data_IF_185842871044
#
_entry.id   IF_185842871044
#
_cell.length_a   1.000
_cell.length_b   1.000
_cell.length_c   1.000
_cell.angle_alpha   90.00
_cell.angle_beta   90.00
_cell.angle_gamma   90.00
#
_symmetry.space_group_name_H-M   'P 1'
#
loop_
_entity.id
_entity.type
_entity.pdbx_description
1 polymer ?
#
# COMPACT_ATOMS: atom_id res chain seq x y z
N UNK A 1 -24.21 -14.24 -32.89
CA UNK A 1 -24.44 -13.35 -32.13
C UNK A 1 -24.50 -13.74 -30.67
N UNK A 2 -23.30 -13.24 -30.29
CA UNK A 2 -22.77 -13.78 -29.12
C UNK A 2 -23.22 -13.08 -28.05
N UNK A 3 -24.26 -13.89 -27.16
CA UNK A 3 -25.28 -13.37 -26.39
C UNK A 3 -24.08 -12.70 -24.78
N UNK A 4 -24.97 -11.42 -25.30
CA UNK A 4 -24.50 -10.44 -24.04
C UNK A 4 -23.76 -10.93 -22.49
N UNK A 5 -22.86 -10.65 -21.96
CA UNK A 5 -22.93 -11.78 -20.52
C UNK A 5 -24.18 -11.32 -19.83
N UNK A 6 -24.73 -12.56 -19.81
CA UNK A 6 -26.14 -11.64 -18.62
C UNK A 6 -25.57 -11.36 -17.43
N UNK A 7 -25.85 -10.46 -16.46
CA UNK A 7 -25.51 -9.50 -15.71
C UNK A 7 -26.05 -10.23 -14.55
N UNK A 8 -25.85 -11.75 -14.04
CA UNK A 8 -26.40 -12.67 -13.31
C UNK A 8 -25.54 -11.64 -11.70
N UNK A 9 -26.36 -11.86 -10.55
CA UNK A 9 -26.04 -11.64 -9.38
C UNK A 9 -24.52 -12.40 -9.19
N UNK A 10 -23.75 -11.46 -8.45
CA UNK A 10 -22.55 -11.95 -8.20
C UNK A 10 -22.60 -12.76 -6.69
N UNK A 11 -21.83 -13.90 -6.82
CA UNK A 11 -21.56 -14.45 -5.56
C UNK A 11 -20.21 -14.79 -5.08
N UNK A 12 -20.30 -13.63 -3.63
CA UNK A 12 -19.20 -13.46 -2.89
C UNK A 12 -18.95 -14.26 -2.34
N UNK A 13 -17.40 -15.04 -1.77
CA UNK A 13 -17.30 -16.17 -0.89
C UNK A 13 -16.62 -15.32 0.28
N UNK A 14 -16.96 -15.21 1.32
CA UNK A 14 -17.12 -14.81 2.71
C UNK A 14 -16.38 -15.56 3.85
N UNK A 15 -14.85 -15.33 3.88
CA UNK A 15 -14.20 -16.38 4.35
C UNK A 15 -14.90 -16.56 6.18
N UNK A 16 -14.83 -18.16 6.34
CA UNK A 16 -15.67 -18.51 7.76
C UNK A 16 -14.37 -18.22 8.56
N UNK A 17 -14.86 -17.44 10.01
CA UNK A 17 -13.63 -17.03 11.13
C UNK A 17 -13.54 -18.65 11.54
N UNK A 18 -12.14 -18.53 12.22
CA UNK A 18 -11.83 -19.61 12.73
C UNK A 18 -11.82 -19.18 14.50
N UNK A 19 -12.61 -18.97 15.44
CA UNK A 19 -12.52 -18.70 16.67
C UNK A 19 -12.45 -19.83 17.83
N UNK A 20 -11.70 -20.80 17.50
CA UNK A 20 -10.81 -21.71 17.78
C UNK A 20 -9.85 -21.01 19.18
N UNK A 21 -9.17 -20.32 18.01
CA UNK A 21 -7.88 -19.46 18.70
C UNK A 21 -8.62 -18.10 20.02
N UNK A 22 -9.35 -17.33 19.83
CA UNK A 22 -10.25 -16.36 20.64
C UNK A 22 -11.76 -16.29 19.65
N UNK A 23 -12.24 -16.33 20.34
CA UNK A 23 -13.38 -15.55 20.49
C UNK A 23 -14.03 -14.61 21.02
N UNK A 24 -14.53 -13.40 19.63
CA UNK A 24 -14.80 -12.17 19.80
C UNK A 24 -15.74 -11.88 18.70
N UNK A 25 -16.65 -10.77 18.82
CA UNK A 25 -18.10 -10.38 18.10
C UNK A 25 -17.54 -10.21 16.49
N UNK A 26 -18.16 -10.64 15.48
CA UNK A 26 -17.70 -10.14 14.32
C UNK A 26 -18.35 -9.01 14.44
N UNK A 27 -17.70 -7.96 13.92
CA UNK A 27 -18.10 -6.48 13.99
C UNK A 27 -18.00 -5.81 12.41
N UNK A 28 -19.24 -5.76 11.89
CA UNK A 28 -18.99 -5.46 10.78
C UNK A 28 -18.73 -3.77 10.37
N UNK A 29 -18.48 -3.47 8.86
CA UNK A 29 -17.85 -2.08 8.36
C UNK A 29 -19.34 -1.26 8.58
N UNK A 30 -19.11 -0.26 9.27
CA UNK A 30 -19.95 1.11 9.36
C UNK A 30 -19.57 1.87 8.39
N UNK A 31 -20.91 1.59 7.30
CA UNK A 31 -20.76 3.03 6.14
C UNK A 31 -22.02 3.80 5.93
N UNK A 32 -22.82 4.09 7.27
CA UNK A 32 -24.03 4.81 7.01
C UNK A 32 -24.52 5.70 5.96
N UNK A 33 -23.42 6.36 5.18
CA UNK A 33 -23.94 7.10 4.16
C UNK A 33 -23.70 5.92 2.45
N UNK A 34 -23.79 4.93 2.91
CA UNK A 34 -23.02 3.81 1.49
C UNK A 34 -22.75 4.52 0.26
N UNK A 35 -21.07 5.72 0.77
CA UNK A 35 -21.14 5.94 -0.32
C UNK A 35 -19.18 6.16 0.15
N UNK A 36 -18.95 5.68 1.88
CA UNK A 36 -17.15 5.08 1.85
C UNK A 36 -16.72 4.15 0.85
N UNK A 37 -17.12 2.82 0.57
CA UNK A 37 -16.75 2.02 0.04
C UNK A 37 -17.57 1.74 -1.01
N UNK A 38 -18.31 2.51 -2.12
CA UNK A 38 -19.07 2.29 -3.18
C UNK A 38 -18.11 2.02 -4.67
N UNK A 39 -17.44 2.88 -4.40
CA UNK A 39 -16.10 2.81 -5.71
C UNK A 39 -14.87 1.60 -5.04
N UNK A 40 -15.09 0.93 -4.40
CA UNK A 40 -14.41 0.03 -4.33
C UNK A 40 -15.06 -1.12 -4.82
N UNK A 41 -16.16 -1.39 -4.18
CA UNK A 41 -16.71 -2.38 -4.44
C UNK A 41 -17.22 -2.48 -5.47
N UNK A 42 -17.80 -1.36 -6.41
CA UNK A 42 -17.65 -1.06 -8.30
C UNK A 42 -16.56 -2.25 -8.76
N UNK A 43 -15.23 -1.89 -8.06
CA UNK A 43 -13.83 -1.64 -8.55
C UNK A 43 -13.79 -3.26 -8.35
N UNK A 44 -14.09 -3.89 -7.24
CA UNK A 44 -14.31 -5.15 -7.56
C UNK A 44 -14.87 -6.30 -7.97
N UNK A 45 -16.61 -5.62 -8.00
CA UNK A 45 -17.47 -6.14 -9.13
C UNK A 45 -16.71 -6.26 -10.04
N UNK A 46 -16.18 -5.21 -10.95
CA UNK A 46 -15.64 -5.44 -12.06
C UNK A 46 -14.67 -6.56 -12.13
N UNK A 47 -13.61 -6.58 -11.25
CA UNK A 47 -12.92 -7.64 -11.28
C UNK A 47 -13.26 -9.01 -11.43
N UNK A 48 -14.24 -9.31 -10.25
CA UNK A 48 -14.47 -10.33 -10.19
C UNK A 48 -15.48 -10.68 -11.58
N UNK A 49 -16.01 -10.20 -12.90
CA UNK A 49 -16.71 -10.24 -13.54
C UNK A 49 -15.58 -10.05 -14.90
N UNK A 50 -14.36 -10.11 -14.75
CA UNK A 50 -13.47 -10.50 -15.42
C UNK A 50 -13.79 -9.21 -16.21
N UNK A 51 -13.80 -8.15 -16.24
CA UNK A 51 -14.30 -6.51 -16.78
C UNK A 51 -13.18 -5.84 -16.33
N UNK A 52 -12.24 -5.79 -15.69
CA UNK A 52 -11.29 -5.15 -14.86
C UNK A 52 -10.23 -4.92 -16.00
N UNK A 53 -9.70 -3.53 -16.35
CA UNK A 53 -8.58 -3.97 -17.11
C UNK A 53 -7.19 -3.64 -16.36
N UNK A 54 -7.75 -3.19 -15.08
CA UNK A 54 -6.09 -2.96 -13.81
C UNK A 54 -6.60 -3.82 -12.83
N UNK A 55 -5.59 -3.83 -11.71
CA UNK A 55 -5.92 -4.37 -10.69
C UNK A 55 -6.51 -3.43 -9.69
N UNK A 56 -7.33 -3.92 -8.59
CA UNK A 56 -7.96 -3.59 -7.29
C UNK A 56 -6.92 -3.36 -6.03
N UNK A 57 -6.62 -2.24 -6.03
CA UNK A 57 -5.41 -2.04 -5.30
C UNK A 57 -5.94 -1.74 -4.16
N UNK A 58 -5.11 -1.86 -2.67
CA UNK A 58 -5.40 -1.55 -1.37
C UNK A 58 -4.24 -0.83 -0.60
N UNK A 59 -4.28 -0.12 -0.54
CA UNK A 59 -3.09 0.68 0.29
C UNK A 59 -3.69 0.98 1.66
N UNK A 60 -2.56 0.10 2.69
CA UNK A 60 -2.51 0.13 4.18
C UNK A 60 -2.10 0.39 5.14
N UNK A 61 -2.17 1.89 5.62
CA UNK A 61 -1.04 3.00 6.25
C UNK A 61 -1.12 2.39 7.90
N UNK A 62 -0.19 1.77 8.34
CA UNK A 62 -0.33 1.58 9.95
C UNK A 62 1.27 1.60 10.80
N UNK A 63 1.27 1.51 11.57
CA UNK A 63 2.09 1.46 12.56
C UNK A 63 3.08 0.79 12.51
N UNK A 64 3.70 0.43 13.91
CA UNK A 64 4.87 -0.52 13.91
C UNK A 64 4.20 -2.18 14.40
N UNK A 65 2.71 -2.56 14.11
CA UNK A 65 2.45 -3.75 13.50
C UNK A 65 2.10 -4.02 12.26
N UNK A 66 2.58 -2.94 11.42
CA UNK A 66 2.48 -2.96 10.21
C UNK A 66 3.76 -3.23 9.58
N UNK A 67 4.64 -3.93 10.59
CA UNK A 67 6.41 -3.52 9.91
C UNK A 67 6.77 -5.19 8.97
N UNK A 68 6.01 -5.81 10.02
CA UNK A 68 6.32 -7.50 9.60
C UNK A 68 5.41 -7.84 8.83
N UNK A 69 4.41 -7.33 7.97
CA UNK A 69 3.34 -8.02 7.10
C UNK A 69 2.42 -9.12 8.17
N UNK A 70 2.41 -9.06 8.73
CA UNK A 70 1.37 -9.81 9.65
C UNK A 70 -0.14 -10.06 9.24
N UNK A 71 -0.41 -8.66 8.60
CA UNK A 71 -2.21 -8.19 8.98
C UNK A 71 -1.97 -8.15 7.41
N UNK A 72 -1.34 -7.25 7.13
CA UNK A 72 -1.44 -7.26 5.37
C UNK A 72 -1.24 -8.36 3.92
N UNK A 73 -0.06 -9.59 4.87
CA UNK A 73 0.44 -10.36 4.16
C UNK A 73 -0.85 -11.49 4.14
N UNK A 74 -1.30 -12.12 5.24
CA UNK A 74 -2.74 -12.63 5.20
C UNK A 74 -3.85 -12.18 4.12
N UNK A 75 -4.09 -11.29 4.73
CA UNK A 75 -5.08 -10.08 3.80
C UNK A 75 -4.87 -10.48 2.17
N UNK A 76 -3.17 -10.11 1.95
CA UNK A 76 -2.98 -9.96 0.71
C UNK A 76 -3.42 -11.93 -0.18
N UNK A 77 -2.80 -12.86 0.60
CA UNK A 77 -2.95 -14.18 0.46
C UNK A 77 -4.29 -14.36 0.24
N UNK A 78 -5.61 -13.98 1.19
CA UNK A 78 -6.85 -14.33 0.65
C UNK A 78 -7.55 -13.69 -0.29
N UNK A 79 -7.18 -12.50 -0.20
CA UNK A 79 -7.79 -11.75 -1.65
C UNK A 79 -7.28 -11.90 -2.85
N UNK A 80 -5.56 -12.92 -3.27
CA UNK A 80 -5.12 -13.03 -4.28
C UNK A 80 -5.94 -14.21 -4.72
N UNK A 81 -5.92 -15.32 -4.09
CA UNK A 81 -6.26 -16.54 -4.04
C UNK A 81 -7.64 -16.75 -4.37
N UNK A 82 -8.75 -15.76 -3.74
CA UNK A 82 -9.92 -15.70 -4.06
C UNK A 82 -10.16 -14.82 -5.65
N UNK A 83 -9.13 -13.86 -5.79
CA UNK A 83 -9.52 -12.33 -6.71
C UNK A 83 -8.65 -12.55 -7.81
N UNK A 84 -7.36 -13.29 -7.70
CA UNK A 84 -6.38 -13.07 -8.75
C UNK A 84 -5.10 -12.54 -8.03
N UNK A 85 -3.97 -13.30 -8.27
CA UNK A 85 -2.83 -13.05 -7.69
C UNK A 85 -2.59 -12.01 -8.58
N UNK A 86 -2.07 -10.82 -8.36
CA UNK A 86 -1.92 -9.68 -9.48
C UNK A 86 -0.17 -8.66 -8.89
N UNK A 87 0.48 -9.90 -8.41
CA UNK A 87 1.97 -9.20 -7.59
C UNK A 87 1.86 -9.21 -6.28
N UNK A 88 2.93 -8.87 -5.95
CA UNK A 88 3.04 -8.42 -4.30
C UNK A 88 2.34 -6.98 -4.39
N UNK A 89 2.86 -6.25 -5.13
CA UNK A 89 2.29 -5.10 -5.12
C UNK A 89 3.58 -3.87 -4.47
N UNK A 90 3.93 -2.67 -3.73
CA UNK A 90 4.75 -2.34 -3.40
C UNK A 90 4.86 -2.56 -2.07
N UNK A 91 6.68 -1.84 -1.82
CA UNK A 91 7.91 -2.70 -1.29
C UNK A 91 8.70 -1.31 -0.93
N UNK A 92 8.85 -1.06 -0.17
CA UNK A 92 9.99 0.00 0.42
C UNK A 92 11.22 -0.97 -0.35
N UNK A 93 12.39 0.00 -0.95
CA UNK A 93 13.51 -0.21 -0.84
C UNK A 93 14.51 -0.25 -0.19
N UNK A 94 14.15 -0.12 1.18
CA UNK A 94 14.75 0.12 2.68
C UNK A 94 14.55 -1.09 3.74
N UNK A 95 15.34 -0.88 4.84
CA UNK A 95 14.98 -1.85 6.08
C UNK A 95 15.44 -0.74 7.04
N UNK A 96 14.76 -0.22 7.45
CA UNK A 96 14.95 1.27 8.79
C UNK A 96 15.34 0.25 9.98
N UNK A 97 14.89 -0.94 9.90
CA UNK A 97 14.23 -1.62 11.19
C UNK A 97 15.31 -3.18 10.69
N UNK A 98 16.16 -3.56 11.71
CA UNK A 98 16.51 -5.17 11.18
C UNK A 98 15.19 -6.31 11.00
N UNK A 99 14.25 -5.93 11.75
CA UNK A 99 12.94 -6.87 11.78
C UNK A 99 12.09 -6.21 10.92
N UNK A 100 12.07 -5.48 9.69
CA UNK A 100 11.01 -4.56 8.67
C UNK A 100 11.49 -5.91 7.88
N UNK A 101 9.78 -6.17 7.42
CA UNK A 101 9.81 -7.52 6.13
C UNK A 101 8.44 -7.38 5.54
N UNK A 102 8.32 -8.17 4.61
CA UNK A 102 7.54 -8.38 4.04
C UNK A 102 7.23 -9.81 3.67
N UNK A 103 5.97 -10.47 3.48
CA UNK A 103 5.63 -11.80 3.40
C UNK A 103 5.40 -12.23 1.88
N UNK A 104 6.13 -13.23 1.31
CA UNK A 104 5.48 -13.83 -0.07
C UNK A 104 5.94 -12.72 -0.69
N UNK A 105 7.77 -12.42 -0.76
CA UNK A 105 8.92 -11.52 -1.39
C UNK A 105 9.81 -11.87 -0.39
N UNK A 106 11.24 -11.37 -1.97
CA UNK A 106 12.28 -10.95 -1.23
C UNK A 106 13.12 -9.89 -1.50
N UNK A 107 13.34 -9.39 -0.61
CA UNK A 107 13.51 -8.08 -0.03
C UNK A 107 15.36 -8.16 0.22
N UNK A 108 16.10 -7.26 -0.68
CA UNK A 108 17.75 -7.52 0.08
C UNK A 108 17.90 -5.89 0.05
N UNK A 109 18.69 -5.54 0.74
CA UNK A 109 19.21 -4.50 0.73
C UNK A 109 20.77 -4.02 1.21
N UNK A 110 21.51 -3.76 0.21
CA UNK A 110 23.15 -3.67 0.51
C UNK A 110 22.92 -2.61 1.71
N UNK A 111 24.34 -3.47 2.68
CA UNK A 111 24.73 -2.43 4.02
C UNK A 111 25.21 -1.08 3.45
N UNK A 112 25.35 -0.73 1.71
CA UNK A 112 25.80 0.36 1.27
C UNK A 112 24.73 1.41 1.63
N UNK A 113 23.76 1.05 2.09
CA UNK A 113 22.40 1.90 2.01
C UNK A 113 21.99 2.57 3.16
N UNK A 114 21.54 3.94 3.22
CA UNK A 114 21.91 4.28 4.91
C UNK A 114 19.60 3.85 4.19
N UNK A 115 19.29 4.02 5.56
CA UNK A 115 17.66 3.54 5.52
C UNK A 115 16.64 4.53 6.30
N UNK A 116 16.36 5.64 5.97
CA UNK A 116 15.29 6.25 6.65
C UNK A 116 13.95 6.01 6.51
N UNK A 117 12.98 6.70 7.85
CA UNK A 117 11.84 6.54 8.00
C UNK A 117 11.39 7.47 8.85
N UNK A 118 10.08 7.89 8.48
CA UNK A 118 9.70 9.29 8.37
C UNK A 118 9.81 9.50 10.47
N UNK A 119 9.71 8.32 10.85
CA UNK A 119 9.40 8.72 12.43
C UNK A 119 10.42 8.72 13.33
N UNK A 120 12.01 7.28 13.09
CA UNK A 120 13.19 7.41 13.46
C UNK A 120 14.33 7.81 12.85
N UNK A 121 14.43 7.67 11.88
CA UNK A 121 15.83 8.70 11.29
C UNK A 121 15.46 8.95 9.88
N UNK A 122 14.97 10.55 10.57
CA UNK A 122 14.27 11.68 9.35
C UNK A 122 15.53 11.42 8.46
N UNK A 123 14.80 11.87 6.69
CA UNK A 123 15.60 12.47 5.74
C UNK A 123 16.29 14.17 6.10
N UNK A 124 15.35 14.36 7.27
CA UNK A 124 15.71 15.92 7.18
C UNK A 124 14.94 16.75 5.95
N UNK A 125 14.71 16.62 5.10
CA UNK A 125 13.79 17.27 4.16
C UNK A 125 12.45 16.81 3.64
N UNK A 126 11.74 15.95 4.24
CA UNK A 126 10.69 15.37 3.93
C UNK A 126 10.55 14.33 3.07
N UNK A 127 11.57 14.15 2.25
CA UNK A 127 11.29 13.25 1.00
C UNK A 127 11.52 11.76 0.79
N UNK A 128 10.20 11.02 1.11
CA UNK A 128 10.49 9.75 1.64
C UNK A 128 9.36 9.00 0.60
N UNK A 129 8.24 9.82 0.16
CA UNK A 129 7.54 9.23 -0.88
C UNK A 129 6.35 8.76 -0.17
N UNK A 130 4.81 8.06 -0.64
CA UNK A 130 3.98 7.71 0.00
C UNK A 130 4.01 7.02 0.97
N UNK A 131 5.12 6.11 1.20
CA UNK A 131 5.32 5.19 2.08
C UNK A 131 5.77 5.71 3.63
N UNK A 132 6.52 6.81 3.64
CA UNK A 132 7.03 7.48 4.79
C UNK A 132 8.42 6.30 4.86
N UNK A 133 9.46 5.63 3.83
CA UNK A 133 10.34 5.00 3.78
C UNK A 133 10.67 4.99 2.82
N UNK A 134 12.69 5.47 2.85
CA UNK A 134 13.25 5.96 1.73
C UNK A 134 15.02 4.96 2.04
N UNK A 135 15.50 5.01 0.76
CA UNK A 135 17.15 4.22 1.60
C UNK A 135 18.09 5.26 0.25
N UNK A 136 19.09 5.67 0.71
CA UNK A 136 20.04 6.04 -0.11
C UNK A 136 21.43 5.61 -0.17
N UNK A 137 22.57 5.50 -0.85
CA UNK A 137 23.46 5.27 -1.45
C UNK A 137 24.30 6.61 -2.53
N UNK A 138 25.77 6.68 -2.31
CA UNK A 138 26.66 6.88 -3.32
C UNK A 138 27.25 5.67 -3.67
N UNK A 139 27.75 4.56 -3.24
CA UNK A 139 28.44 3.60 -3.37
C UNK A 139 27.84 2.90 -4.65
N UNK A 140 29.44 3.10 -5.82
CA UNK A 140 29.12 2.16 -6.87
C UNK A 140 29.19 0.75 -6.35
N UNK A 141 28.18 0.02 -7.23
CA UNK A 141 27.81 -1.45 -7.30
C UNK A 141 26.96 -1.40 -6.38
N UNK A 142 26.47 -0.63 -5.36
CA UNK A 142 25.69 -1.34 -3.92
C UNK A 142 24.35 -1.78 -4.70
N UNK A 143 23.61 -2.65 -4.12
CA UNK A 143 22.22 -2.93 -4.68
C UNK A 143 21.22 -2.34 -3.89
N UNK A 144 19.96 -2.34 -4.21
CA UNK A 144 19.14 -3.08 -3.72
C UNK A 144 18.32 -4.01 -4.68
N UNK A 145 17.64 -5.08 -3.98
CA UNK A 145 16.70 -6.30 -4.56
C UNK A 145 15.33 -6.74 -4.46
N UNK A 146 14.50 -6.95 -5.03
CA UNK A 146 13.38 -7.45 -4.78
C UNK A 146 13.19 -8.21 -5.81
N UNK A 147 12.51 -9.25 -5.20
CA UNK A 147 12.23 -10.80 -6.26
C UNK A 147 10.75 -11.39 -5.76
N UNK A 148 10.51 -11.96 -6.97
CA UNK A 148 9.10 -12.65 -6.54
C UNK A 148 9.14 -13.90 -5.44
N UNK A 149 8.02 -13.98 -4.62
CA UNK A 149 8.35 -15.21 -3.66
C UNK A 149 8.81 -16.18 -3.81
N UNK A 150 9.65 -17.20 -3.00
CA UNK A 150 10.38 -18.21 -3.61
C UNK A 150 9.30 -19.21 -3.69
N UNK A 151 9.42 -20.54 -4.09
CA UNK A 151 8.95 -21.67 -5.04
C UNK A 151 7.82 -22.05 -3.99
N UNK A 152 7.26 -22.33 -3.80
CA UNK A 152 5.88 -22.76 -2.57
C UNK A 152 5.14 -22.00 -1.72
N UNK A 153 5.71 -20.75 -2.02
CA UNK A 153 4.96 -19.75 -1.60
C UNK A 153 3.63 -20.15 -2.15
N UNK A 154 2.56 -19.46 -1.05
CA UNK A 154 1.15 -19.42 -1.67
C UNK A 154 0.63 -18.75 -2.62
N UNK A 155 1.70 -17.64 -2.91
CA UNK A 155 0.94 -15.99 -3.52
C UNK A 155 2.48 -15.63 -4.12
N UNK A 156 2.45 -14.51 -4.86
CA UNK A 156 3.68 -13.64 -5.32
C UNK A 156 4.77 -14.24 -6.02
N UNK A 157 4.52 -15.64 -6.01
CA UNK A 157 5.75 -16.45 -7.05
C UNK A 157 6.18 -15.92 -8.44
N UNK A 158 4.85 -15.58 -9.20
CA UNK A 158 4.77 -14.54 -10.36
C UNK A 158 4.57 -12.95 -10.89
N UNK A 159 5.56 -12.63 -11.25
CA UNK A 159 5.63 -10.42 -11.61
C UNK A 159 5.97 -10.51 -13.19
N UNK A 160 5.39 -9.68 -13.57
CA UNK A 160 5.71 -9.25 -15.35
C UNK A 160 5.73 -7.35 -15.21
N UNK A 161 5.70 -6.94 -14.51
CA UNK A 161 5.48 -5.36 -14.20
C UNK A 161 6.53 -5.03 -13.41
N UNK A 162 7.40 -4.47 -13.15
CA UNK A 162 8.40 -3.66 -12.04
C UNK A 162 8.43 -2.29 -11.79
N UNK A 163 7.86 -1.75 -11.58
CA UNK A 163 8.27 -0.47 -11.34
C UNK A 163 9.52 -0.03 -10.08
N UNK A 164 10.22 1.56 -10.13
CA UNK A 164 10.79 1.62 -9.52
C UNK A 164 11.08 3.26 -9.17
N UNK A 165 11.04 3.91 -8.07
CA UNK A 165 10.64 5.26 -7.58
C UNK A 165 11.59 5.62 -6.59
N UNK A 166 12.31 6.83 -7.66
CA UNK A 166 13.88 7.45 -7.41
C UNK A 166 13.17 8.68 -7.15
N UNK A 167 13.75 9.45 -6.16
CA UNK A 167 13.95 10.65 -5.72
C UNK A 167 14.43 11.32 -7.15
N UNK A 168 14.41 12.59 -7.97
CA UNK A 168 15.03 13.56 -8.84
C UNK A 168 15.84 14.64 -8.07
N UNK A 169 16.72 15.51 -8.83
CA UNK A 169 17.00 16.71 -7.77
C UNK A 169 18.40 17.03 -8.58
N UNK A 170 19.10 18.19 -8.60
CA UNK A 170 20.40 18.68 -8.40
C UNK A 170 21.32 18.08 -7.54
N UNK A 171 22.47 17.53 -8.62
CA UNK A 171 23.86 16.74 -7.99
C UNK A 171 23.03 15.13 -7.42
N UNK A 172 21.90 14.66 -8.14
CA UNK A 172 22.05 12.67 -7.50
C UNK A 172 22.82 12.37 -8.39
N UNK A 173 22.79 10.84 -8.11
CA UNK A 173 23.58 9.73 -9.25
C UNK A 173 22.54 9.28 -10.16
N UNK A 174 23.56 8.56 -11.12
CA UNK A 174 23.02 7.30 -11.59
C UNK A 174 23.25 6.08 -11.16
N UNK A 175 22.24 5.43 -11.96
CA UNK A 175 21.66 3.65 -11.47
C UNK A 175 21.32 3.20 -12.86
N UNK A 176 21.82 1.95 -12.56
CA UNK A 176 21.20 0.78 -13.28
C UNK A 176 20.19 0.41 -12.81
N UNK A 177 19.06 -0.74 -13.54
CA UNK A 177 18.12 -1.55 -13.13
C UNK A 177 18.13 -3.00 -14.23
N UNK A 178 17.92 -3.52 -13.13
CA UNK A 178 18.30 -4.93 -13.65
C UNK A 178 17.22 -6.25 -13.62
N UNK A 179 17.14 -6.98 -14.16
CA UNK A 179 15.96 -7.83 -14.57
C UNK A 179 17.14 -9.49 -14.63
N UNK A 180 16.70 -10.43 -13.69
CA UNK A 180 17.45 -11.50 -13.67
C UNK A 180 19.11 -11.26 -13.92
N UNK A 181 19.73 -10.45 -13.67
CA UNK A 181 20.81 -9.96 -13.69
C UNK A 181 21.46 -9.35 -14.87
N UNK A 182 20.63 -9.41 -16.05
CA UNK A 182 20.42 -8.40 -17.18
C UNK A 182 20.27 -6.70 -17.19
N UNK A 183 21.21 -5.94 -17.61
CA UNK A 183 20.86 -4.57 -17.54
C UNK A 183 19.88 -4.01 -18.60
N UNK A 184 18.86 -3.70 -18.06
CA UNK A 184 17.62 -3.43 -19.06
C UNK A 184 17.42 -1.94 -19.30
N UNK A 185 17.84 -0.82 -18.13
CA UNK A 185 17.80 0.41 -18.17
C UNK A 185 19.00 1.27 -17.39
N UNK A 186 19.65 1.97 -17.49
CA UNK A 186 20.71 2.92 -16.91
C UNK A 186 20.11 4.18 -16.81
N UNK A 187 19.72 4.76 -15.57
CA UNK A 187 18.76 6.29 -15.13
C UNK A 187 19.64 7.13 -14.42
N UNK A 188 19.69 8.24 -15.23
CA UNK A 188 19.81 9.32 -13.86
C UNK A 188 18.82 9.87 -13.19
N UNK A 189 19.17 10.00 -11.56
CA UNK A 189 18.58 10.56 -10.78
C UNK A 189 18.81 12.09 -10.59
N UNK A 190 19.82 12.88 -11.64
CA UNK A 190 20.03 14.09 -11.63
C UNK A 190 18.57 14.93 -12.13
N UNK A 191 18.13 15.76 -11.95
CA UNK A 191 17.59 17.36 -12.65
C UNK A 191 17.48 18.81 -11.65
N UNK A 192 16.88 19.34 -12.74
CA UNK A 192 16.68 21.01 -12.45
C UNK A 192 16.24 21.17 -10.57
N UNK A 193 15.14 20.28 -10.92
CA UNK A 193 14.10 20.88 -9.45
C UNK A 193 14.10 19.53 -9.35
N UNK A 194 13.72 19.02 -7.37
CA UNK A 194 13.01 17.94 -7.01
C UNK A 194 11.79 17.76 -7.66
N UNK A 195 12.02 16.11 -7.53
CA UNK A 195 10.47 15.91 -7.94
C UNK A 195 10.74 14.27 -7.92
N UNK A 196 9.92 13.13 -8.75
CA UNK A 196 9.90 11.94 -8.59
C UNK A 196 10.00 11.27 -9.99
N UNK A 197 11.15 10.39 -10.17
CA UNK A 197 11.64 9.35 -11.21
C UNK A 197 10.65 8.27 -10.84
N UNK A 198 10.15 7.91 -11.98
CA UNK A 198 9.19 6.57 -12.18
C UNK A 198 9.62 6.04 -13.36
N UNK A 199 10.05 4.85 -12.92
CA UNK A 199 10.30 3.87 -13.99
C UNK A 199 10.12 2.25 -13.95
N UNK A 200 9.37 2.14 -15.27
CA UNK A 200 8.60 1.10 -15.01
C UNK A 200 8.95 -0.11 -16.29
N UNK A 201 9.80 -1.43 -16.12
CA UNK A 201 10.26 -2.86 -16.99
C UNK A 201 8.85 -3.29 -16.75
N UNK A 202 8.56 -4.18 -18.00
CA UNK A 202 7.92 -4.79 -18.27
C UNK A 202 8.33 -6.54 -18.68
N UNK A 203 8.10 -7.20 -18.40
CA UNK A 203 9.01 -8.95 -18.91
C UNK A 203 7.83 -9.83 -19.08
N UNK A 204 8.00 -11.41 -19.48
CA UNK A 204 6.90 -12.09 -19.47
C UNK A 204 6.60 -12.47 -18.25
N UNK A 205 5.38 -12.97 -18.19
CA UNK A 205 5.03 -13.22 -16.63
C UNK A 205 5.69 -14.82 -16.26
N UNK A 206 6.31 -14.31 -14.94
CA UNK A 206 7.43 -15.45 -14.88
C UNK A 206 8.09 -15.22 -13.19
N UNK A 207 9.06 -15.87 -12.30
CA UNK A 207 9.69 -15.55 -11.81
C UNK A 207 10.97 -14.92 -11.79
N UNK A 208 10.55 -13.83 -10.90
CA UNK A 208 12.30 -12.89 -11.16
C UNK A 208 12.58 -12.13 -10.32
N UNK A 209 14.08 -11.52 -10.42
CA UNK A 209 14.60 -10.90 -9.49
C UNK A 209 14.78 -9.38 -10.19
N UNK A 210 14.70 -8.40 -9.63
CA UNK A 210 14.66 -6.95 -10.03
C UNK A 210 15.25 -6.26 -9.26
N UNK A 211 16.63 -5.62 -9.61
CA UNK A 211 17.75 -5.01 -8.84
C UNK A 211 17.79 -4.06 -9.37
N UNK A 212 18.25 -2.71 -8.51
CA UNK A 212 18.32 -1.46 -8.63
C UNK A 212 19.68 -1.19 -8.43
N UNK A 213 20.72 -0.72 -8.87
CA UNK A 213 22.43 -0.81 -8.70
C UNK A 213 23.09 1.06 -9.03
N UNK A 214 23.84 1.03 -7.82
CA UNK A 214 24.37 2.31 -7.89
C UNK A 214 25.34 2.45 -8.81
N UNK A 215 25.76 3.32 -9.98
CA UNK A 215 26.53 3.69 -11.28
C UNK A 215 27.42 4.71 -11.06
N UNK A 216 27.32 5.87 -10.13
CA UNK A 216 28.08 6.64 -10.21
C UNK A 216 28.00 7.26 -8.43
N UNK A 217 29.20 7.89 -8.18
CA UNK A 217 29.92 8.36 -7.03
C UNK A 217 28.65 9.53 -6.58
N UNK A 218 27.94 9.79 -6.35
CA UNK A 218 26.59 10.29 -5.87
C UNK A 218 25.35 10.15 -5.53
N UNK A 219 24.60 10.63 -4.48
CA UNK A 219 23.69 9.91 -4.25
C UNK A 219 22.52 9.58 -4.59
N UNK A 220 22.18 8.42 -4.70
CA UNK A 220 20.34 7.92 -5.39
C UNK A 220 19.89 7.53 -4.15
N UNK A 221 18.27 8.25 -4.15
CA UNK A 221 17.63 7.89 -3.29
C UNK A 221 16.25 7.40 -3.86
N UNK A 222 16.06 6.42 -3.36
CA UNK A 222 14.97 5.08 -3.86
C UNK A 222 13.30 5.06 -3.01
N UNK A 223 12.56 5.70 -3.11
CA UNK A 223 11.55 5.69 -2.67
C UNK A 223 10.56 4.33 -2.61
N UNK A 224 10.97 3.61 -3.12
CA UNK A 224 9.62 1.97 -3.34
C UNK A 224 10.15 1.40 -4.40
N UNK A 225 9.61 0.49 -4.87
CA UNK A 225 9.73 -0.29 -5.71
C UNK A 225 7.96 -1.15 -6.20
N UNK A 226 7.93 -1.86 -7.10
CA UNK A 226 6.65 -2.42 -7.45
C UNK A 226 7.11 -3.76 -7.97
N UNK A 227 5.86 -5.09 -7.71
CA UNK A 227 5.95 -6.06 -8.35
C UNK A 227 4.61 -6.69 -9.07
N UNK A 228 4.43 -6.40 -9.97
CA UNK A 228 2.90 -6.47 -10.37
C UNK A 228 2.81 -7.46 -11.63
N UNK A 229 1.68 -8.14 -11.93
CA UNK A 229 1.93 -8.64 -13.20
C UNK A 229 0.95 -7.86 -14.23
N UNK A 230 0.68 -8.36 -15.25
CA UNK A 230 0.12 -7.41 -16.74
C UNK A 230 -1.70 -8.22 -16.09
N UNK A 231 -1.65 -9.21 -15.73
CA UNK A 231 -3.04 -9.45 -15.10
C UNK A 231 -3.82 -9.25 -14.47
N UNK A 232 -5.31 -8.60 -14.55
CA UNK A 232 -5.77 -8.23 -13.15
C UNK A 232 -6.17 -8.64 -12.35
N UNK A 233 -6.18 -7.89 -11.06
CA UNK A 233 -6.41 -9.26 -9.81
C UNK A 233 -6.61 -8.14 -8.17
N UNK A 234 -5.72 -8.49 -7.44
CA UNK A 234 -5.80 -7.76 -6.37
C UNK A 234 -4.64 -7.74 -5.87
N UNK A 235 -4.21 -6.67 -5.26
CA UNK A 235 -2.68 -6.07 -5.04
C UNK A 235 -3.21 -5.57 -3.65
N UNK A 236 -2.28 -6.17 -2.21
CA UNK A 236 -2.40 -4.90 -1.25
C UNK A 236 -0.79 -5.01 -0.75
N UNK A 237 -1.09 -3.66 -0.61
CA UNK A 237 0.76 -2.89 -0.23
C UNK A 237 0.76 -2.27 1.60
N UNK A 238 1.56 -2.80 2.01
CA UNK A 238 1.73 -2.44 3.24
C UNK A 238 2.67 -1.32 2.99
N UNK A 239 1.90 -0.23 3.84
CA UNK A 239 2.60 0.86 3.78
C UNK A 239 2.70 1.20 5.58
N UNK A 240 3.63 0.12 6.11
CA UNK A 240 3.48 0.30 8.01
C UNK A 240 5.03 0.84 7.96
N UNK A 241 5.13 1.95 8.91
CA UNK A 241 6.42 2.57 9.56
C UNK A 241 6.24 2.54 11.33
N UNK A 242 7.43 2.05 11.65
CA UNK A 242 7.37 1.94 13.16
C UNK A 242 7.01 3.29 14.10
N UNK A 243 6.42 3.07 15.07
CA UNK A 243 5.50 4.05 15.72
C UNK A 243 4.48 5.49 14.98
N UNK A 244 4.66 4.84 13.45
CA UNK A 244 3.78 5.84 12.53
C UNK A 244 2.42 6.17 13.50
N UNK A 245 2.29 7.89 13.33
CA UNK A 245 0.96 8.51 13.53
C UNK A 245 0.21 8.76 12.38
N UNK A 246 -1.25 8.90 11.99
CA UNK A 246 -1.67 9.29 11.14
C UNK A 246 -0.93 10.96 10.76
N UNK A 247 -0.42 12.28 11.35
CA UNK A 247 0.07 13.03 11.07
C UNK A 247 1.60 12.59 10.16
N UNK A 248 2.18 11.51 10.25
CA UNK A 248 3.25 11.57 9.55
C UNK A 248 2.65 11.49 7.87
N UNK A 249 1.35 11.06 7.51
CA UNK A 249 1.24 10.96 6.09
C UNK A 249 1.35 12.47 5.21
N UNK A 250 0.55 13.13 5.85
CA UNK A 250 0.85 15.08 5.64
C UNK A 250 2.05 15.18 5.30
N UNK A 251 2.92 14.88 6.58
CA UNK A 251 4.44 15.42 6.41
C UNK A 251 5.41 15.18 5.16
N UNK A 252 4.78 13.84 4.74
CA UNK A 252 5.68 13.71 2.87
C UNK A 252 5.45 14.96 2.00
N UNK A 253 6.75 15.51 2.04
CA UNK A 253 7.00 16.54 0.26
C UNK A 253 5.99 15.80 -0.34
N UNK A 254 5.17 16.63 -1.30
CA UNK A 254 3.68 16.50 -1.87
C UNK A 254 4.44 16.54 -3.22
N UNK A 255 5.39 17.15 -3.30
CA UNK A 255 5.81 17.49 -4.76
C UNK A 255 6.86 15.55 -4.80
N UNK A 256 7.02 14.76 -4.10
CA UNK A 256 7.59 13.36 -4.28
C UNK A 256 6.16 12.69 -3.91
N UNK A 257 5.49 12.70 -2.66
CA UNK A 257 4.05 11.74 -2.77
C UNK A 257 3.19 12.05 -3.61
N UNK A 258 2.64 13.15 -4.21
CA UNK A 258 1.50 12.80 -4.36
C UNK A 258 1.37 12.34 -6.45
N UNK A 259 2.44 12.37 -6.88
CA UNK A 259 2.70 12.15 -8.11
C UNK A 259 2.90 10.13 -7.87
N UNK A 260 3.73 10.40 -7.30
CA UNK A 260 3.70 8.58 -6.83
C UNK A 260 2.20 8.01 -5.91
N UNK A 261 1.64 8.79 -5.48
CA UNK A 261 -0.15 8.07 -5.23
C UNK A 261 -0.97 8.22 -6.58
N UNK A 262 -0.52 9.41 -7.50
CA UNK A 262 -1.59 9.56 -8.69
C UNK A 262 -0.95 8.47 -9.95
N UNK A 263 0.27 7.55 -9.93
CA UNK A 263 0.92 6.21 -10.61
C UNK A 263 0.78 5.59 -9.59
N UNK A 264 0.41 5.28 -8.68
CA UNK A 264 -0.50 3.60 -7.80
C UNK A 264 -1.94 4.01 -7.51
N UNK A 265 -2.76 4.67 -7.65
CA UNK A 265 -3.97 4.97 -8.15
C UNK A 265 -4.64 3.64 -6.83
N UNK A 266 -4.52 4.34 -5.54
CA UNK A 266 -5.16 2.72 -4.66
C UNK A 266 -6.72 3.18 -4.69
N UNK A 267 -7.29 1.93 -4.67
CA UNK A 267 -9.08 2.01 -4.84
C UNK A 267 -9.72 1.73 -3.54
N UNK A 268 -8.49 1.53 -2.37
CA UNK A 268 -9.08 1.51 -1.13
C UNK A 268 -7.98 1.83 -0.27
N UNK A 269 -8.03 2.92 0.62
CA UNK A 269 -6.95 3.21 1.57
C UNK A 269 -7.83 2.96 3.07
N UNK A 270 -6.59 1.94 3.68
CA UNK A 270 -6.84 1.52 5.03
C UNK A 270 -6.33 1.99 5.87
N UNK A 271 -6.64 3.44 6.73
CA UNK A 271 -5.88 3.79 7.93
C UNK A 271 -5.61 2.99 9.11
N UNK A 272 -4.68 1.77 9.67
CA UNK A 272 -4.68 1.62 10.74
C UNK A 272 -3.75 1.75 12.06
N UNK A 273 -3.82 3.19 11.27
CA UNK A 273 -2.65 3.69 12.22
C UNK A 273 -3.13 4.26 13.98
N UNK A 274 -3.00 5.37 14.37
CA UNK A 274 -4.34 5.76 15.90
C UNK A 274 -3.08 4.91 17.40
N UNK A 275 -2.25 4.37 16.73
CA UNK A 275 -1.79 3.92 18.72
C UNK A 275 -1.01 5.06 19.49
N UNK A 276 -0.13 5.64 17.79
CA UNK A 276 0.36 6.68 17.96
C UNK A 276 -0.31 8.12 18.55
N UNK A 277 -1.88 8.37 17.52
CA UNK A 277 -2.42 9.53 17.57
C UNK A 277 -3.15 9.86 19.05
N UNK A 278 -3.35 8.73 20.02
CA UNK A 278 -3.50 9.43 21.15
C UNK A 278 -2.33 10.83 22.32
N UNK A 279 -1.46 10.90 21.84
CA UNK A 279 -1.02 11.86 21.91
C UNK A 279 -1.08 12.99 21.39
N UNK A 280 -1.90 13.40 20.12
CA UNK A 280 -2.41 14.25 19.61
C UNK A 280 -3.96 14.30 19.34
N UNK A 281 -5.08 14.10 20.52
CA UNK A 281 -5.86 13.61 19.99
C UNK A 281 -6.83 14.76 19.82
N UNK A 282 -6.43 15.78 19.63
CA UNK A 282 -7.29 16.73 19.49
C UNK A 282 -7.40 17.51 18.02
N UNK A 283 -6.17 17.16 17.77
CA UNK A 283 -5.74 17.17 16.20
C UNK A 283 -6.04 16.45 15.10
N UNK A 284 -5.99 14.46 16.10
CA UNK A 284 -5.98 13.62 14.96
C UNK A 284 -7.10 13.75 13.99
N UNK A 285 -8.48 14.36 13.99
CA UNK A 285 -9.17 14.26 12.87
C UNK A 285 -8.99 15.60 11.52
N UNK A 286 -8.19 16.30 12.02
CA UNK A 286 -7.42 16.95 11.26
C UNK A 286 -6.30 16.27 10.35
N UNK A 287 -5.50 15.51 10.59
CA UNK A 287 -4.99 14.61 10.10
C UNK A 287 -5.64 13.70 9.24
N UNK A 288 -6.78 13.19 9.65
CA UNK A 288 -6.91 12.16 8.93
C UNK A 288 -7.55 12.98 7.62
N UNK A 289 -8.58 13.87 7.87
CA UNK A 289 -8.88 14.77 6.67
C UNK A 289 -7.48 14.90 5.61
N UNK A 290 -6.27 15.74 6.20
CA UNK A 290 -5.54 15.86 5.38
C UNK A 290 -5.20 15.08 4.51
N UNK A 291 -4.84 13.62 5.07
CA UNK A 291 -4.63 12.21 4.30
C UNK A 291 -6.08 12.08 3.26
N UNK A 292 -7.14 11.97 3.83
CA UNK A 292 -8.42 11.72 2.67
C UNK A 292 -8.18 13.15 1.25
N UNK A 293 -7.96 13.84 2.08
CA UNK A 293 -7.80 15.70 0.96
C UNK A 293 -6.32 14.97 0.10
N UNK A 294 -5.24 14.82 0.42
CA UNK A 294 -4.18 13.92 -0.14
C UNK A 294 -4.46 12.68 -1.25
N UNK A 295 -5.26 11.74 -1.18
CA UNK A 295 -5.54 10.69 -1.82
C UNK A 295 -6.46 11.33 -2.66
N UNK A 296 -7.47 12.24 -2.53
CA UNK A 296 -8.85 12.65 -3.45
C UNK A 296 -8.24 13.59 -4.41
N UNK A 297 -7.24 14.37 -3.97
CA UNK A 297 -6.64 15.49 -4.54
C UNK A 297 -6.09 14.56 -6.62
N UNK A 298 -5.40 13.15 -6.29
CA UNK A 298 -4.71 12.42 -7.41
C UNK A 298 -5.83 11.48 -7.93
N UNK A 299 -6.78 10.94 -6.88
CA UNK A 299 -8.12 10.26 -7.28
C UNK A 299 -9.44 10.50 -6.92
N UNK A 300 -10.42 11.25 -6.96
CA UNK A 300 -11.45 11.28 -6.38
C UNK A 300 -12.50 10.32 -5.67
N UNK A 301 -11.77 9.50 -6.82
CA UNK A 301 -13.24 7.54 -6.51
C UNK A 301 -12.64 6.84 -5.64
N UNK A 302 -11.59 7.35 -4.42
CA UNK A 302 -10.51 6.69 -3.52
C UNK A 302 -11.73 6.34 -2.49
N UNK A 303 -11.85 4.86 -2.07
CA UNK A 303 -12.03 4.82 -0.70
C UNK A 303 -11.65 4.76 0.21
N UNK A 304 -12.26 4.86 1.38
CA UNK A 304 -11.66 4.82 2.57
C UNK A 304 -12.38 4.23 3.51
N UNK A 305 -10.82 3.71 4.48
CA UNK A 305 -11.54 2.59 5.89
C UNK A 305 -10.69 3.22 6.66
N UNK A 306 -11.48 4.01 7.71
CA UNK A 306 -10.91 4.13 8.65
C UNK A 306 -10.78 3.20 9.93
N UNK A 307 -9.78 2.41 10.54
CA UNK A 307 -10.18 1.60 11.34
C UNK A 307 -9.41 2.31 12.96
N UNK A 308 -10.14 1.58 13.89
CA UNK A 308 -10.34 2.07 15.43
C UNK A 308 -9.02 1.09 15.73
N UNK A 309 -7.87 2.07 16.61
CA UNK A 309 -6.55 1.82 16.84
C UNK A 309 -6.90 0.04 17.85
N UNK A 310 -5.60 -0.68 17.80
CA UNK A 310 -6.13 -2.13 18.68
C UNK A 310 -5.67 -1.50 20.43
N UNK A 311 -6.20 -2.33 20.97
CA UNK A 311 -6.22 -2.51 22.51
C UNK A 311 -4.67 -2.69 22.84
N UNK A 312 -4.43 -1.65 23.72
CA UNK A 312 -2.99 -1.57 24.56
C UNK A 312 -3.27 -2.00 26.13
N UNK A 313 -2.33 -3.67 26.62
CA UNK A 313 -2.38 -3.83 28.17
C UNK A 313 -2.50 -2.67 29.00
N UNK A 314 -2.07 -0.98 28.74
CA UNK A 314 -1.68 -0.42 29.30
C UNK A 314 -2.71 0.62 30.08
N UNK A 315 -3.49 0.46 30.92
CA UNK A 315 -4.94 1.13 31.75
C UNK A 315 -4.63 2.63 30.91
N UNK A 316 -3.56 3.29 31.37
CA UNK A 316 -3.72 5.05 30.85
C UNK A 316 -3.82 5.30 29.59
N UNK A 317 -3.41 4.74 28.44
CA UNK A 317 -3.86 4.82 26.99
C UNK A 317 -5.13 4.06 26.69
N UNK A 318 -6.10 3.70 27.35
CA UNK A 318 -6.69 2.84 27.11
C UNK A 318 -8.74 3.81 26.40
N UNK A 319 -8.32 4.85 27.88
CA UNK A 319 -9.97 5.78 27.95
C UNK A 319 -9.13 6.78 26.46
N UNK A 320 -8.05 6.66 25.87
CA UNK A 320 -7.40 7.80 24.61
C UNK A 320 -8.01 6.75 23.44
N UNK A 321 -7.20 5.33 24.21
CA UNK A 321 -8.10 4.40 22.72
C UNK A 321 -9.58 4.66 21.95
N UNK A 322 -9.97 4.13 23.09
CA UNK A 322 -11.61 4.26 23.64
C UNK A 322 -12.02 5.65 23.00
N UNK A 323 -11.51 6.67 23.36
CA UNK A 323 -12.30 7.92 22.69
C UNK A 323 -11.62 8.20 21.33
N UNK A 324 -10.75 7.54 21.05
CA UNK A 324 -10.25 8.04 19.39
C UNK A 324 -10.78 7.14 18.77
N UNK A 325 -11.13 5.64 19.01
CA UNK A 325 -11.87 4.99 18.32
C UNK A 325 -13.78 5.43 18.06
N UNK A 326 -14.27 6.16 19.23
CA UNK A 326 -15.32 6.70 18.72
C UNK A 326 -15.21 8.05 18.15
N UNK A 327 -14.48 9.15 18.34
CA UNK A 327 -13.75 9.92 17.02
C UNK A 327 -13.67 9.69 15.85
N UNK A 328 -12.76 8.64 15.69
CA UNK A 328 -12.70 8.11 13.64
C UNK A 328 -14.65 7.61 13.39
N UNK A 329 -14.82 7.04 14.07
CA UNK A 329 -16.24 6.61 13.81
C UNK A 329 -16.97 7.80 13.84
N UNK A 330 -17.20 8.83 14.46
CA UNK A 330 -18.14 10.08 14.53
C UNK A 330 -17.31 10.53 13.05
N UNK A 331 -16.12 10.81 13.13
CA UNK A 331 -15.45 11.86 12.05
C UNK A 331 -15.91 10.89 10.29
N UNK A 332 -15.60 9.29 10.60
CA UNK A 332 -15.90 9.08 9.26
C UNK A 332 -17.59 9.05 8.15
N UNK A 333 -18.29 9.03 9.53
CA UNK A 333 -19.95 9.07 9.01
C UNK A 333 -20.20 10.41 8.51
N UNK A 334 -19.07 11.95 9.28
CA UNK A 334 -18.70 13.14 9.03
C UNK A 334 -18.45 13.81 7.63
N UNK A 335 -17.16 12.49 7.05
CA UNK A 335 -16.38 12.74 5.85
C UNK A 335 -17.11 12.17 4.77
N UNK A 336 -17.53 10.97 4.59
CA UNK A 336 -18.23 10.08 3.87
C UNK A 336 -17.20 8.82 3.80
N UNK A 337 -16.41 8.07 4.69
CA UNK A 337 -15.59 6.77 4.87
C UNK A 337 -16.46 6.49 5.61
N UNK A 338 -15.64 5.35 5.03
CA UNK A 338 -16.30 3.69 5.96
C UNK A 338 -15.36 3.49 7.32
N UNK A 339 -15.61 3.01 8.28
CA UNK A 339 -15.23 2.78 9.46
C UNK A 339 -15.26 1.24 9.91
N UNK A 340 -14.32 0.85 10.86
CA UNK A 340 -13.96 -0.51 11.47
C UNK A 340 -13.88 -0.56 12.93
N UNK A 341 -14.34 -1.41 13.69
CA UNK A 341 -13.81 -0.87 15.23
C UNK A 341 -12.81 -2.30 15.64
N UNK A 342 -11.84 -2.23 15.38
CA UNK A 342 -10.37 -3.19 15.61
C UNK A 342 -10.51 -3.45 17.11
N UNK A 343 -10.93 -2.50 18.26
CA UNK A 343 -10.42 -2.68 19.57
C UNK A 343 -11.73 -3.54 20.05
N UNK A 344 -13.53 -3.72 18.79
CA UNK A 344 -14.07 -4.07 19.67
C UNK A 344 -14.24 -5.31 19.30
N UNK A 345 -13.58 -5.65 17.41
CA UNK A 345 -13.01 -6.69 17.06
C UNK A 345 -12.01 -7.88 18.16
N UNK A 346 -11.22 -7.12 18.67
CA UNK A 346 -10.32 -7.64 19.47
C UNK A 346 -11.11 -8.77 20.57
N UNK A 347 -12.98 -7.74 21.05
CA UNK A 347 -13.31 -8.35 22.73
C UNK A 347 -13.05 -7.09 22.93
N UNK A 348 -12.79 -6.15 22.72
CA UNK A 348 -12.95 -4.53 23.71
C UNK A 348 -11.40 -4.23 24.62
N UNK A 349 -11.63 -3.23 25.33
CA UNK A 349 -10.56 -3.02 26.33
C UNK A 349 -10.49 -4.13 26.88
N UNK A 350 -8.87 -4.37 27.49
CA UNK A 350 -8.07 -5.36 28.17
C UNK A 350 -7.96 -7.04 27.27
N UNK A 351 -8.52 -6.81 26.15
CA UNK A 351 -8.37 -8.14 25.11
C UNK A 351 -6.93 -8.24 24.80
N UNK A 352 -5.93 -7.37 24.42
CA UNK A 352 -4.48 -7.33 24.57
C UNK A 352 -4.09 -8.58 25.77
N UNK A 353 -4.36 -8.45 26.38
CA UNK A 353 -3.86 -9.30 27.14
C UNK A 353 -4.11 -10.81 27.17
N UNK A 354 -5.48 -11.44 27.05
CA UNK A 354 -6.44 -12.53 26.28
C UNK A 354 -5.14 -12.75 25.11
N UNK A 355 -4.73 -11.64 23.94
CA UNK A 355 -3.97 -12.15 22.98
C UNK A 355 -2.75 -12.97 23.60
N UNK A 356 -1.66 -12.18 24.88
CA UNK A 356 -0.78 -12.02 25.26
C UNK A 356 -0.58 -14.02 25.94
N UNK A 357 -1.58 -14.14 26.12
CA UNK A 357 -1.61 -15.21 26.95
C UNK A 357 -2.08 -16.26 25.67
N UNK A 358 -2.58 -16.18 25.02
CA UNK A 358 -2.71 -17.04 23.81
C UNK A 358 -1.73 -17.56 22.38
N UNK A 359 -0.62 -16.68 22.92
CA UNK A 359 0.71 -16.19 22.19
C UNK A 359 0.70 -15.43 21.21
N UNK A 360 -0.56 -14.75 20.62
CA UNK A 360 -1.30 -13.70 19.62
C UNK A 360 -0.31 -12.67 20.25
N UNK A 361 0.06 -11.87 20.78
CA UNK A 361 0.56 -10.49 20.98
C UNK A 361 1.86 -10.98 22.23
N UNK A 362 3.09 -9.87 21.97
CA UNK A 362 3.92 -10.05 22.34
C UNK A 362 3.95 -9.15 23.51
N UNK A 363 5.09 -9.75 24.92
CA UNK A 363 4.75 -9.24 26.42
C UNK A 363 4.84 -7.93 26.80
N UNK A 364 4.87 -7.07 25.38
CA UNK A 364 4.90 -5.89 25.43
C UNK A 364 3.65 -5.37 25.53
N UNK A 365 2.72 -5.67 25.30
CA UNK A 365 1.49 -5.43 25.13
C UNK A 365 0.97 -4.46 24.26
N UNK A 366 1.32 -4.45 23.26
CA UNK A 366 1.76 -3.21 21.93
C UNK A 366 1.57 -4.31 20.72
N UNK A 367 2.21 -5.49 20.43
CA UNK A 367 2.96 -5.70 19.15
C UNK A 367 2.29 -7.37 19.07
N UNK A 368 1.75 -7.45 17.91
CA UNK A 368 0.68 -9.09 17.11
C UNK A 368 2.24 -9.64 17.36
N UNK A 369 2.05 -11.23 17.29
CA UNK A 369 2.72 -12.05 16.73
C UNK A 369 2.51 -12.28 15.45
N UNK A 370 2.82 -13.39 14.85
CA UNK A 370 2.21 -13.10 13.28
C UNK A 370 1.06 -14.41 13.17
N UNK A 371 1.07 -15.09 14.36
CA UNK A 371 -0.69 -15.72 14.62
C UNK A 371 -1.60 -14.59 14.90
N UNK A 372 -1.39 -13.48 15.89
CA UNK A 372 -2.11 -12.20 16.45
C UNK A 372 -2.60 -11.33 15.09
N UNK A 373 -1.68 -10.70 13.93
CA UNK A 373 -1.79 -10.61 12.94
C UNK A 373 -2.60 -11.10 12.19
N UNK A 374 -2.03 -12.41 11.65
CA UNK A 374 -3.09 -13.07 10.93
C UNK A 374 -4.84 -13.32 11.49
N UNK A 375 -4.95 -13.04 12.80
CA UNK A 375 -6.13 -13.60 13.50
C UNK A 375 -6.45 -12.22 12.97
N UNK A 376 -6.33 -11.19 13.16
CA UNK A 376 -6.79 -9.63 13.25
C UNK A 376 -6.83 -9.46 11.57
N UNK A 377 -6.27 -9.76 10.32
CA UNK A 377 -6.54 -9.75 9.24
C UNK A 377 -7.47 -10.52 8.25
N UNK A 378 -7.99 -11.85 9.43
CA UNK A 378 -9.18 -12.82 8.68
C UNK A 378 -10.49 -11.77 9.10
N UNK A 379 -10.83 -11.02 10.16
CA UNK A 379 -11.63 -10.62 10.89
C UNK A 379 -11.88 -9.24 9.72
N UNK A 380 -10.67 -8.63 9.65
CA UNK A 380 -10.56 -7.48 8.72
C UNK A 380 -11.28 -8.06 7.79
N UNK A 381 -10.33 -8.79 6.44
CA UNK A 381 -10.40 -9.40 5.26
C UNK A 381 -12.17 -9.54 5.21
N UNK A 382 -12.87 -10.22 6.35
CA UNK A 382 -14.41 -10.78 6.44
C UNK A 382 -15.15 -9.81 6.62
N UNK A 383 -14.96 -8.69 7.94
CA UNK A 383 -15.68 -7.98 7.14
C UNK A 383 -15.69 -6.86 6.19
N UNK A 384 -14.84 -6.75 5.26
CA UNK A 384 -14.32 -6.43 3.78
C UNK A 384 -15.05 -6.74 2.91
N UNK A 385 -15.37 -8.48 3.34
CA UNK A 385 -16.33 -8.92 1.66
C UNK A 385 -17.44 -9.38 2.36
N UNK A 386 -17.70 -9.22 3.79
CA UNK A 386 -18.97 -9.30 3.76
C UNK A 386 -19.72 -7.68 3.82
N UNK A 387 -19.34 -6.62 3.47
CA UNK A 387 -19.53 -5.24 3.16
C UNK A 387 -19.97 -5.32 1.44
N UNK A 388 -18.97 -6.56 0.86
CA UNK A 388 -19.00 -6.23 -0.46
C UNK A 388 -20.05 -7.05 -0.37
N UNK A 389 -20.64 -8.44 -0.26
CA UNK A 389 -21.95 -9.15 -0.55
C UNK A 389 -22.42 -8.69 -0.19
N UNK A 390 -22.88 -7.58 0.82
CA UNK A 390 -24.32 -6.96 1.12
C UNK A 390 -24.46 -6.05 -0.12
N UNK A 391 -23.14 -5.15 -0.66
CA UNK A 391 -22.78 -3.95 -1.79
C UNK A 391 -23.76 -5.05 -3.07
N UNK A 392 -23.52 -6.26 -3.16
CA UNK A 392 -23.86 -6.81 -4.57
C UNK A 392 -25.21 -7.11 -4.55
N UNK A 393 -25.50 -7.59 -3.61
CA UNK A 393 -26.77 -7.92 -3.20
C UNK A 393 -28.27 -6.70 -3.68
N UNK A 394 -27.62 -5.53 -2.84
CA UNK A 394 -28.25 -4.26 -3.31
C UNK A 394 -27.93 -3.57 -4.55
N UNK A 395 -27.01 -4.29 -5.27
CA UNK A 395 -26.19 -3.97 -6.46
C UNK A 395 -26.37 -5.35 -7.82
N UNK A 396 -27.19 -5.90 -8.04
CA UNK A 396 -27.31 -7.19 -8.80
C UNK A 396 -26.16 -6.57 -9.81
N UNK A 397 -26.24 -5.60 -10.48
CA UNK A 397 -25.45 -5.27 -12.05
C UNK A 397 -24.57 -4.32 -11.55
N UNK A 398 -23.76 -4.31 -10.15
CA UNK A 398 -22.35 -3.71 -9.96
C UNK A 398 -21.62 -4.77 -11.26
N UNK A 399 -20.44 -3.58 -11.71
CA UNK A 399 -19.14 -4.13 -12.61
C UNK A 399 -20.15 -4.43 -13.80
N UNK A 400 -21.65 -4.53 -14.32
CA UNK A 400 -22.25 -4.52 -15.90
C UNK A 400 -22.26 -3.67 -16.52
N UNK A 401 -22.09 -2.67 -16.34
CA UNK A 401 -22.17 -1.33 -17.43
C UNK A 401 -20.26 -0.63 -17.58
N UNK A 402 -20.22 0.05 -18.53
CA UNK A 402 -19.34 0.65 -18.48
C UNK A 402 -19.40 2.22 -18.16
N UNK A 403 -20.79 2.60 -17.46
CA UNK A 403 -21.19 4.27 -16.94
C UNK A 403 -20.87 4.01 -15.86
N UNK A 404 -20.07 4.85 -15.02
CA UNK A 404 -19.71 5.35 -13.56
C UNK A 404 -18.45 5.30 -13.17
N UNK A 405 -17.45 4.63 -13.46
CA UNK A 405 -16.05 5.00 -12.89
C UNK A 405 -15.46 4.76 -14.78
N UNK A 406 -14.90 5.90 -14.27
CA UNK A 406 -13.92 6.06 -15.65
C UNK A 406 -12.06 4.70 -15.49
N UNK A 407 -12.43 3.88 -16.66
CA UNK A 407 -11.38 2.84 -16.69
C UNK A 407 -10.05 3.65 -16.87
N UNK A 408 -9.43 4.64 -16.10
CA UNK A 408 -8.29 5.31 -16.71
C UNK A 408 -7.74 4.44 -17.35
N UNK A 409 -6.55 4.70 -18.50
CA UNK A 409 -5.90 3.49 -19.66
C UNK A 409 -4.80 3.00 -18.73
N UNK A 410 -4.05 2.33 -18.36
CA UNK A 410 -2.85 1.38 -18.31
C UNK A 410 -1.81 2.64 -18.47
N UNK A 411 -0.90 2.55 -17.17
CA UNK A 411 0.06 3.80 -17.71
C UNK A 411 1.32 3.30 -18.17
N UNK A 412 1.19 4.26 -19.66
CA UNK A 412 1.91 3.76 -20.52
C UNK A 412 3.61 3.70 -20.36
N UNK A 413 4.17 2.67 -21.38
CA UNK A 413 5.54 2.50 -21.17
C UNK A 413 6.10 3.39 -21.52
N UNK A 414 7.67 3.47 -20.32
CA UNK A 414 8.54 4.74 -20.41
C UNK A 414 8.07 5.83 -20.17
N UNK A 415 6.82 6.45 -19.84
CA UNK A 415 6.42 7.56 -19.18
C UNK A 415 6.99 8.27 -18.05
N UNK A 416 7.59 9.33 -17.88
CA UNK A 416 8.26 9.55 -16.22
C UNK A 416 7.09 11.04 -16.19
N UNK A 417 6.49 11.32 -15.14
CA UNK A 417 6.06 12.30 -14.63
C UNK A 417 6.30 13.23 -14.55
N UNK A 418 6.48 14.27 -14.99
CA UNK A 418 6.87 15.76 -14.67
C UNK A 418 6.41 16.08 -13.68
N UNK A 419 7.45 17.06 -12.95
CA UNK A 419 7.26 17.81 -11.30
C UNK A 419 5.73 18.62 -11.45
N UNK A 420 5.14 18.65 -12.37
CA UNK A 420 3.78 18.95 -12.19
C UNK A 420 2.29 17.60 -12.00
N UNK A 421 3.35 16.84 -12.66
CA UNK A 421 2.18 15.50 -12.05
C UNK A 421 1.69 15.16 -13.55
N UNK A 422 1.95 15.42 -14.38
CA UNK A 422 1.58 15.44 -15.52
C UNK A 422 2.73 14.47 -16.67
N UNK A 423 1.66 13.68 -17.36
CA UNK A 423 2.26 12.03 -17.99
C UNK A 423 2.65 12.73 -19.46
N UNK A 424 4.00 12.58 -19.27
CA UNK A 424 4.93 12.86 -20.75
C UNK A 424 5.17 10.98 -21.57
N UNK A 425 4.95 10.95 -22.32
CA UNK A 425 5.23 9.77 -23.28
C UNK A 425 6.83 9.75 -23.50
N UNK A 426 7.51 8.86 -23.13
CA UNK A 426 9.28 8.52 -23.69
C UNK A 426 9.09 9.32 -24.84
N UNK A 427 9.83 10.79 -24.94
CA UNK A 427 10.42 11.75 -26.18
C UNK A 427 11.49 10.14 -26.60
N UNK A 428 10.59 10.44 -28.14
CA UNK A 428 11.39 10.05 -28.92
C UNK A 428 12.82 11.04 -29.13
N UNK A 429 14.36 10.05 -28.67
CA UNK A 429 15.59 10.78 -28.75
C UNK A 429 15.97 11.46 -29.37
N UNK A 430 15.43 13.16 -29.19
CA UNK A 430 16.28 14.15 -30.06
C UNK A 430 17.52 13.82 -30.38
N UNK A 431 18.19 13.66 -32.15
CA UNK A 431 19.64 12.96 -32.13
C UNK A 431 20.49 14.62 -31.70
N UNK A 432 21.19 13.32 -30.84
CA UNK A 432 22.13 14.37 -30.00
C UNK A 432 23.00 15.28 -31.35
N UNK A 433 22.68 16.87 -31.13
CA UNK A 433 23.48 17.83 -31.76
C UNK A 433 24.96 17.84 -31.47
N UNK A 434 25.52 17.23 -32.36
CA UNK A 434 27.20 16.80 -32.08
C UNK A 434 27.78 18.71 -32.07
N UNK A 435 27.89 19.48 -31.17
CA UNK A 435 28.62 20.49 -31.50
C UNK A 435 30.29 20.45 -31.12
N UNK A 436 30.39 20.48 -32.08
CA UNK A 436 31.96 20.79 -32.37
C UNK A 436 32.59 21.92 -32.49
N UNK A 437 32.69 22.59 -31.37
CA UNK A 437 33.85 23.49 -30.63
C UNK A 437 34.87 23.19 -31.47
N UNK A 438 35.74 24.82 -32.18
CA UNK A 438 36.50 24.96 -33.35
C UNK A 438 37.37 25.98 -32.71
#
# INVERSE_FOLDING_TARGET
>A
MESTPVCEPLTVDVPALDDSMHQADELPIVDPTGRGLKSFHERLARLVRGRAKDHVRIGIYGDSNMTLDFIAGPMRRDLQLRYGDAGHGFIALARPWSHYRHMDVVQEVDVAFTSYAITTKPTGDGAYGYAGIASESPSIGARVRVATAPEGSPVGTRASRFDVFYLTGPRRGDFDVEVDGTSVASLSSEAEGRGVGIHRVEVEDGAHTFDSVIKSAKYVRFLGGVLERSKPGVVVDQLGVGAMSTRCIPMEDPAVSAPMLAFRRYDLVVLMTGTSDIYDLDKAPGYVREVVALHRSVNEDVSFLLVAPPDRGVSHAMNKLVTLGAQRKALASEIGVAFWDLLGAMGGPTSMMTFIRKGMALPDQIHFTEKGGAWVSKRLTRALLASFDAYVRNHPRAGCDEAGVEELEPWPKGSHVTPAGQLQPAGQEEPVRTVRYR
#
